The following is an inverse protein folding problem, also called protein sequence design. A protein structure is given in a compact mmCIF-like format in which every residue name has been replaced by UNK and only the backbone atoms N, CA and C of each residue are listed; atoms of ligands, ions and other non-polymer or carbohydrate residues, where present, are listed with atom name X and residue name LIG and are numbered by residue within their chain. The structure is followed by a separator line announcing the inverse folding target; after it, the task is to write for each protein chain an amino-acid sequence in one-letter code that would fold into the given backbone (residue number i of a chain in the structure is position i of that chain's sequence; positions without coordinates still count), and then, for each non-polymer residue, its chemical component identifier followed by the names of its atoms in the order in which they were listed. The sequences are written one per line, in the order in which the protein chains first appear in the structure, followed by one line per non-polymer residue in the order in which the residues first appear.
data_IF_023830293132
#
_entry.id   IF_023830293132
#
_cell.length_a   1.000
_cell.length_b   1.000
_cell.length_c   1.000
_cell.angle_alpha   90.00
_cell.angle_beta   90.00
_cell.angle_gamma   90.00
#
_symmetry.space_group_name_H-M   'P 1'
#
loop_
_entity.id
_entity.type
_entity.pdbx_description
1 polymer ?
#
# COMPACT_ATOMS: atom_id res chain seq x y z
N UNK A 1 3.80 -21.40 32.22
CA UNK A 1 3.53 -20.34 32.93
C UNK A 1 3.12 -18.99 31.87
N UNK A 2 2.82 -18.46 31.44
CA UNK A 2 1.07 -18.80 31.16
C UNK A 2 0.86 -19.17 29.40
N UNK A 3 0.50 -20.24 28.69
CA UNK A 3 0.28 -20.35 27.26
C UNK A 3 -1.38 -19.84 27.43
N UNK A 4 -1.47 -18.46 26.93
CA UNK A 4 -3.06 -18.18 26.57
C UNK A 4 -4.04 -18.88 25.10
N UNK A 5 -4.02 -20.19 25.48
CA UNK A 5 -4.62 -20.99 24.83
C UNK A 5 -5.96 -20.43 24.83
N UNK A 6 -6.84 -19.82 23.64
CA UNK A 6 -8.09 -19.46 23.82
C UNK A 6 -8.74 -20.73 23.43
N UNK A 7 -8.88 -21.68 24.40
CA UNK A 7 -10.48 -22.47 24.57
C UNK A 7 -11.37 -21.91 23.46
N UNK A 8 -12.02 -22.21 22.87
CA UNK A 8 -13.55 -21.59 22.07
C UNK A 8 -14.00 -23.02 23.11
N UNK A 9 -14.98 -23.19 23.82
CA UNK A 9 -16.19 -23.85 24.40
C UNK A 9 -17.36 -23.35 23.49
N UNK A 10 -17.78 -24.35 22.98
CA UNK A 10 -18.98 -24.27 22.34
C UNK A 10 -20.07 -24.68 22.56
N UNK A 11 -21.08 -23.77 22.50
CA UNK A 11 -22.09 -23.33 22.92
C UNK A 11 -22.93 -23.25 21.50
N UNK A 12 -23.70 -25.07 21.16
CA UNK A 12 -24.45 -25.34 20.92
C UNK A 12 -26.36 -24.33 20.94
N UNK A 13 -26.72 -24.75 20.06
CA UNK A 13 -28.15 -23.77 20.19
C UNK A 13 -28.59 -22.33 20.09
N UNK A 14 -28.91 -21.73 18.63
CA UNK A 14 -29.93 -21.25 18.46
C UNK A 14 -29.80 -20.82 17.22
N UNK A 15 -30.98 -21.88 16.23
CA UNK A 15 -31.70 -21.91 15.23
C UNK A 15 -30.88 -21.09 13.77
N UNK A 16 -30.29 -22.32 13.43
CA UNK A 16 -29.72 -22.32 12.11
C UNK A 16 -30.84 -21.88 11.33
N UNK A 17 -31.45 -20.39 10.16
CA UNK A 17 -32.03 -20.21 9.11
C UNK A 17 -30.92 -20.48 8.21
N UNK A 18 -31.30 -21.29 7.82
CA UNK A 18 -30.50 -21.59 6.38
C UNK A 18 -31.27 -21.09 5.24
N UNK A 19 -30.46 -20.22 4.82
CA UNK A 19 -31.64 -19.42 3.33
C UNK A 19 -30.83 -20.34 2.39
N UNK A 20 -31.97 -20.66 1.17
CA UNK A 20 -31.52 -21.69 0.51
C UNK A 20 -30.51 -20.69 -0.79
N UNK A 21 -29.58 -20.61 -1.13
CA UNK A 21 -29.20 -20.35 -2.46
C UNK A 21 -29.59 -20.55 -3.36
N UNK A 22 -30.92 -20.10 -3.71
CA UNK A 22 -31.80 -19.63 -5.02
C UNK A 22 -33.12 -18.56 -4.76
N UNK A 23 -32.65 -17.38 -4.38
CA UNK A 23 -33.56 -16.17 -4.94
C UNK A 23 -32.68 -15.37 -5.20
N UNK A 24 -32.12 -15.25 -5.80
CA UNK A 24 -31.49 -13.78 -6.84
C UNK A 24 -31.55 -13.66 -8.19
N UNK A 25 -33.00 -14.77 -8.69
CA UNK A 25 -32.78 -14.84 -10.09
C UNK A 25 -34.20 -14.96 -11.08
N UNK A 26 -35.22 -15.05 -9.73
CA UNK A 26 -36.79 -14.98 -10.17
C UNK A 26 -37.51 -14.28 -10.08
N UNK A 27 -37.14 -12.91 -9.84
CA UNK A 27 -38.24 -12.06 -9.67
C UNK A 27 -38.09 -11.35 -11.22
N UNK A 28 -37.51 -11.57 -12.23
CA UNK A 28 -37.54 -11.29 -13.63
C UNK A 28 -38.86 -12.70 -14.51
N UNK A 29 -38.46 -13.80 -13.64
CA UNK A 29 -39.40 -14.72 -14.28
C UNK A 29 -41.29 -15.26 -13.77
N UNK A 30 -41.36 -14.16 -12.61
CA UNK A 30 -42.44 -15.15 -12.04
C UNK A 30 -43.71 -13.95 -13.04
N UNK A 31 -43.01 -12.83 -13.52
CA UNK A 31 -44.09 -11.50 -14.34
C UNK A 31 -43.80 -12.13 -15.73
N UNK A 32 -43.03 -13.51 -16.18
CA UNK A 32 -43.10 -14.30 -17.58
C UNK A 32 -44.01 -15.45 -17.40
N UNK A 33 -43.97 -15.99 -16.34
CA UNK A 33 -45.09 -17.03 -16.12
C UNK A 33 -46.30 -16.77 -15.54
N UNK A 34 -46.73 -15.86 -14.69
CA UNK A 34 -48.49 -15.54 -14.22
C UNK A 34 -49.44 -14.70 -15.77
N UNK A 35 -47.96 -14.46 -17.02
CA UNK A 35 -49.09 -14.51 -18.27
C UNK A 35 -48.88 -15.28 -19.04
N UNK A 36 -48.76 -16.94 -18.84
CA UNK A 36 -48.49 -17.85 -19.24
C UNK A 36 -49.96 -18.95 -18.83
N UNK A 37 -50.29 -18.78 -17.05
CA UNK A 37 -51.10 -19.60 -17.12
C UNK A 37 -52.51 -19.22 -17.05
N UNK A 38 -52.84 -18.18 -17.70
CA UNK A 38 -54.20 -17.13 -17.74
C UNK A 38 -54.28 -17.39 -18.95
N UNK A 39 -53.80 -18.49 -19.58
CA UNK A 39 -54.64 -18.33 -21.06
C UNK A 39 -54.69 -20.38 -21.18
N UNK A 40 -54.67 -20.48 -20.30
CA UNK A 40 -55.68 -22.08 -20.60
C UNK A 40 -56.63 -22.56 -19.55
N UNK A 41 -57.52 -22.18 -20.09
CA UNK A 41 -58.92 -22.04 -19.93
C UNK A 41 -59.80 -21.30 -20.71
N UNK A 42 -60.41 -22.55 -21.39
CA UNK A 42 -61.79 -21.87 -22.56
C UNK A 42 -61.64 -21.66 -23.63
N UNK A 43 -61.52 -22.69 -24.52
CA UNK A 43 -61.94 -22.73 -26.02
C UNK A 43 -63.08 -21.96 -26.64
N UNK A 44 -62.65 -20.63 -27.53
CA UNK A 44 -63.50 -20.42 -28.67
C UNK A 44 -62.60 -19.56 -29.23
N UNK A 45 -62.69 -19.70 -30.61
CA UNK A 45 -61.67 -19.24 -31.85
C UNK A 45 -62.09 -17.25 -32.05
N UNK A 46 -60.59 -17.17 -31.80
CA UNK A 46 -60.44 -16.00 -32.25
C UNK A 46 -59.01 -15.29 -32.78
N UNK A 47 -58.96 -15.55 -33.98
CA UNK A 47 -57.10 -15.15 -34.66
C UNK A 47 -57.21 -13.79 -34.57
N UNK A 48 -56.99 -13.33 -33.14
CA UNK A 48 -56.31 -12.05 -33.50
C UNK A 48 -54.75 -12.11 -33.68
N UNK A 49 -54.04 -11.91 -34.96
CA UNK A 49 -52.85 -11.67 -35.72
C UNK A 49 -51.80 -11.23 -34.80
N UNK A 50 -51.23 -11.34 -33.62
CA UNK A 50 -50.43 -10.51 -33.38
C UNK A 50 -49.06 -9.52 -34.32
N UNK A 51 -49.31 -8.88 -34.65
CA UNK A 51 -48.25 -8.12 -35.54
C UNK A 51 -46.86 -7.77 -34.89
N UNK A 52 -45.94 -8.19 -34.94
CA UNK A 52 -44.86 -8.40 -34.56
C UNK A 52 -44.24 -6.83 -35.65
N UNK A 53 -43.94 -5.98 -34.81
CA UNK A 53 -43.56 -4.64 -35.21
C UNK A 53 -42.07 -4.84 -36.09
N UNK A 54 -42.12 -4.42 -37.18
CA UNK A 54 -40.75 -5.22 -37.86
C UNK A 54 -39.58 -3.79 -37.69
N UNK A 55 -38.43 -4.39 -37.06
CA UNK A 55 -37.10 -3.85 -36.85
C UNK A 55 -36.93 -3.08 -38.25
N UNK A 56 -35.91 -1.87 -37.85
CA UNK A 56 -35.32 -0.96 -38.97
C UNK A 56 -34.78 -2.04 -40.24
N UNK A 57 -33.99 -3.32 -39.72
CA UNK A 57 -33.43 -4.43 -40.87
C UNK A 57 -34.30 -5.01 -41.46
N UNK A 58 -35.60 -4.63 -41.67
CA UNK A 58 -36.64 -5.69 -42.04
C UNK A 58 -36.95 -5.44 -43.52
N UNK A 59 -36.20 -4.33 -44.35
CA UNK A 59 -36.63 -4.06 -45.04
C UNK A 59 -35.76 -5.16 -46.51
N UNK A 60 -36.87 -5.79 -47.22
CA UNK A 60 -36.51 -6.52 -47.99
C UNK A 60 -35.88 -5.89 -49.69
N UNK A 61 -35.09 -6.45 -50.28
CA UNK A 61 -34.96 -6.13 -51.88
C UNK A 61 -36.16 -6.01 -52.62
N UNK A 62 -36.80 -6.65 -52.29
CA UNK A 62 -38.93 -6.74 -52.89
C UNK A 62 -39.32 -5.13 -52.57
N UNK A 63 -39.01 -5.06 -51.78
CA UNK A 63 -39.69 -3.91 -50.83
C UNK A 63 -39.34 -2.40 -52.02
N UNK A 64 -38.12 -2.37 -52.60
CA UNK A 64 -37.46 -1.41 -53.08
C UNK A 64 -37.81 -1.19 -54.49
N UNK A 65 -38.77 -2.31 -54.95
CA UNK A 65 -38.63 -2.37 -56.31
C UNK A 65 -38.90 -1.66 -57.37
N UNK A 66 -39.85 -0.58 -56.94
CA UNK A 66 -40.37 0.71 -57.73
C UNK A 66 -40.44 1.97 -56.72
N UNK A 67 -40.03 2.99 -57.42
CA UNK A 67 -39.97 4.58 -56.78
C UNK A 67 -41.29 4.84 -56.14
N UNK A 68 -42.25 4.37 -56.22
CA UNK A 68 -43.14 4.92 -55.34
C UNK A 68 -43.10 3.92 -54.02
N UNK A 69 -43.08 2.67 -53.87
CA UNK A 69 -42.72 2.07 -52.44
C UNK A 69 -41.99 2.09 -52.19
N UNK A 70 -40.00 2.06 -52.55
CA UNK A 70 -39.20 2.57 -52.03
C UNK A 70 -39.07 4.24 -51.45
N UNK A 71 -40.02 5.50 -52.14
CA UNK A 71 -40.11 6.43 -51.43
C UNK A 71 -41.40 6.14 -50.10
N UNK A 72 -42.12 5.06 -50.06
CA UNK A 72 -42.69 5.14 -48.96
C UNK A 72 -42.12 4.48 -47.72
N UNK A 73 -42.06 3.32 -47.56
CA UNK A 73 -40.24 3.11 -46.77
C UNK A 73 -39.88 3.65 -46.40
N UNK A 74 -38.83 4.84 -47.66
CA UNK A 74 -37.79 5.96 -46.94
C UNK A 74 -38.48 6.79 -45.72
N UNK A 75 -39.67 7.57 -46.00
CA UNK A 75 -40.35 8.18 -45.35
C UNK A 75 -41.35 7.16 -43.80
N UNK A 76 -41.24 5.97 -43.97
CA UNK A 76 -41.61 5.23 -42.71
C UNK A 76 -40.44 4.89 -41.75
N UNK A 77 -39.27 4.66 -42.52
CA UNK A 77 -37.55 4.91 -41.62
C UNK A 77 -37.32 5.68 -41.29
N UNK A 78 -37.76 6.87 -42.09
CA UNK A 78 -37.32 8.38 -41.35
C UNK A 78 -38.01 8.88 -40.26
N UNK A 79 -39.16 8.19 -40.24
CA UNK A 79 -40.04 8.83 -38.81
C UNK A 79 -40.04 8.07 -38.02
N UNK A 80 -39.51 6.44 -37.94
CA UNK A 80 -39.16 5.37 -37.13
C UNK A 80 -38.11 6.14 -36.39
N UNK A 81 -36.90 6.09 -37.36
CA UNK A 81 -35.81 6.57 -36.88
C UNK A 81 -35.65 8.27 -35.64
N UNK A 82 -36.68 9.40 -36.64
CA UNK A 82 -36.74 10.38 -35.53
C UNK A 82 -37.65 9.97 -34.16
N UNK A 83 -38.58 8.67 -34.19
CA UNK A 83 -38.85 8.60 -33.20
C UNK A 83 -38.13 7.76 -32.46
N UNK A 84 -37.51 6.74 -32.56
CA UNK A 84 -36.10 6.37 -31.66
C UNK A 84 -35.10 7.08 -31.24
N UNK A 85 -34.82 8.08 -32.27
CA UNK A 85 -33.97 9.47 -31.60
C UNK A 85 -34.66 10.00 -30.83
N UNK A 86 -35.83 10.46 -30.78
CA UNK A 86 -36.57 11.43 -29.56
C UNK A 86 -36.77 10.32 -28.05
N UNK A 87 -36.77 9.26 -28.33
CA UNK A 87 -37.02 7.95 -27.18
C UNK A 87 -35.76 7.70 -26.56
N UNK A 88 -34.67 7.90 -27.16
CA UNK A 88 -33.20 8.12 -26.53
C UNK A 88 -32.92 9.36 -25.82
N UNK A 89 -33.70 10.27 -26.47
CA UNK A 89 -33.23 11.28 -25.92
C UNK A 89 -33.75 11.92 -24.29
N UNK A 90 -35.65 11.26 -24.29
CA UNK A 90 -35.94 11.14 -23.02
C UNK A 90 -35.41 10.28 -22.15
N UNK A 91 -34.97 9.09 -22.83
CA UNK A 91 -34.17 8.12 -21.64
C UNK A 91 -33.08 8.69 -21.42
N UNK A 92 -32.51 9.12 -22.01
CA UNK A 92 -31.15 9.99 -21.67
C UNK A 92 -31.60 11.04 -20.78
N UNK A 93 -32.32 11.76 -20.75
CA UNK A 93 -33.14 12.96 -19.88
C UNK A 93 -33.19 12.22 -18.43
N UNK A 94 -34.50 11.26 -18.71
CA UNK A 94 -34.64 10.59 -16.82
C UNK A 94 -33.40 9.52 -16.20
N UNK A 95 -32.68 9.49 -17.31
CA UNK A 95 -31.24 8.57 -16.36
C UNK A 95 -30.49 10.19 -15.68
N UNK A 96 -30.70 11.09 -16.31
CA UNK A 96 -29.53 12.11 -16.33
C UNK A 96 -30.37 13.06 -15.17
N UNK A 97 -31.37 12.76 -14.90
CA UNK A 97 -32.42 13.48 -13.54
C UNK A 97 -32.01 12.18 -12.58
N UNK A 98 -32.27 11.37 -12.64
CA UNK A 98 -32.30 9.98 -11.77
C UNK A 98 -30.48 10.06 -11.33
N UNK A 99 -29.70 9.83 -12.01
CA UNK A 99 -28.67 10.64 -11.57
C UNK A 99 -28.40 11.83 -10.78
N UNK A 100 -28.54 12.83 -10.57
CA UNK A 100 -28.80 14.02 -9.93
C UNK A 100 -29.79 13.67 -8.75
N UNK A 101 -30.44 12.92 -8.93
CA UNK A 101 -31.28 12.65 -7.30
C UNK A 101 -30.42 11.72 -6.93
N UNK A 102 -29.41 11.06 -7.10
CA UNK A 102 -28.51 9.89 -6.55
C UNK A 102 -27.32 10.47 -6.71
N UNK A 103 -26.83 11.85 -6.02
CA UNK A 103 -25.56 12.32 -6.25
C UNK A 103 -24.97 12.15 -5.30
N UNK A 104 -25.31 11.86 -3.86
CA UNK A 104 -24.53 11.19 -2.76
C UNK A 104 -25.77 10.10 -2.26
N UNK A 105 -24.74 9.37 -1.09
CA UNK A 105 -25.45 8.34 -0.55
C UNK A 105 -26.43 8.62 0.57
N UNK A 106 -26.10 10.47 1.37
CA UNK A 106 -27.09 10.72 1.86
C UNK A 106 -28.38 11.15 0.73
N UNK A 107 -28.36 11.87 -0.42
CA UNK A 107 -29.58 11.66 -1.49
C UNK A 107 -30.05 10.34 -1.77
N UNK A 108 -29.54 9.71 -1.95
CA UNK A 108 -30.05 8.05 -2.62
C UNK A 108 -30.79 7.72 -1.13
N UNK A 109 -30.36 7.29 0.45
CA UNK A 109 -31.27 7.53 1.15
C UNK A 109 -32.49 7.92 2.12
N UNK A 110 -32.13 9.22 1.75
CA UNK A 110 -33.23 9.95 1.74
C UNK A 110 -34.28 9.95 0.48
N UNK A 111 -33.92 9.42 -0.87
CA UNK A 111 -34.84 8.71 -1.66
C UNK A 111 -35.61 7.25 -1.27
N UNK A 112 -34.64 6.63 -0.91
CA UNK A 112 -34.98 5.07 -0.35
C UNK A 112 -36.07 5.61 0.53
N UNK A 113 -35.53 6.49 2.00
CA UNK A 113 -36.61 6.61 2.66
C UNK A 113 -38.06 7.38 2.12
N UNK A 114 -37.70 8.15 1.07
CA UNK A 114 -39.18 8.97 0.65
C UNK A 114 -40.34 7.62 -0.09
N UNK A 115 -39.65 6.75 -0.42
CA UNK A 115 -40.20 5.60 -1.44
C UNK A 115 -40.67 4.69 -0.50
N UNK A 116 -40.63 5.09 1.08
CA UNK A 116 -40.83 3.94 2.10
C UNK A 116 -40.13 2.77 1.92
N UNK A 117 -39.01 2.47 1.10
CA UNK A 117 -37.84 1.28 0.96
C UNK A 117 -37.29 0.61 2.38
N UNK A 118 -37.21 2.09 2.92
CA UNK A 118 -36.01 1.37 4.52
C UNK A 118 -36.54 2.22 5.26
N UNK A 119 -36.55 1.32 6.96
CA UNK A 119 -37.04 2.16 7.99
C UNK A 119 -36.00 3.61 8.49
N UNK A 120 -36.69 4.26 9.82
CA UNK A 120 -35.90 5.23 9.91
C UNK A 120 -34.72 5.13 10.85
N UNK A 121 -35.16 3.73 11.24
CA UNK A 121 -33.58 3.54 12.35
C UNK A 121 -32.24 2.80 11.50
N UNK A 122 -32.80 2.18 10.52
CA UNK A 122 -31.96 1.89 9.35
C UNK A 122 -31.19 2.53 8.60
N UNK A 123 -32.41 4.16 8.42
CA UNK A 123 -31.50 4.91 7.80
C UNK A 123 -30.31 5.30 8.32
N UNK A 124 -30.84 5.96 9.49
CA UNK A 124 -29.59 6.77 10.47
C UNK A 124 -28.45 5.90 10.61
N UNK A 125 -28.90 4.79 10.97
CA UNK A 125 -27.75 3.47 11.65
C UNK A 125 -26.75 3.27 10.64
N UNK A 126 -26.67 3.11 9.39
CA UNK A 126 -25.96 2.77 8.39
C UNK A 126 -25.46 3.25 7.78
N UNK A 127 -26.20 5.27 7.80
CA UNK A 127 -25.35 6.50 7.61
C UNK A 127 -23.76 6.82 8.80
N UNK A 128 -24.82 6.37 10.17
CA UNK A 128 -23.63 6.64 11.30
C UNK A 128 -22.64 5.85 11.81
N UNK A 129 -23.16 4.51 11.11
CA UNK A 129 -22.66 3.06 11.36
C UNK A 129 -21.03 2.81 10.34
N UNK A 130 -21.38 3.12 9.32
CA UNK A 130 -20.71 2.80 7.96
C UNK A 130 -19.18 3.94 7.96
N UNK A 131 -18.23 3.18 8.46
CA UNK A 131 -16.45 3.59 8.22
C UNK A 131 -16.59 4.94 7.06
N UNK A 132 -15.99 5.64 7.33
CA UNK A 132 -15.32 6.66 5.92
C UNK A 132 -14.83 6.12 4.76
N UNK A 133 -14.01 5.00 4.89
CA UNK A 133 -13.82 4.63 3.28
C UNK A 133 -14.85 4.22 2.63
N UNK A 134 -15.66 3.96 3.13
CA UNK A 134 -16.70 3.06 2.79
C UNK A 134 -17.82 3.88 2.09
N UNK A 135 -18.22 4.96 2.88
CA UNK A 135 -18.97 6.21 2.56
C UNK A 135 -18.83 7.04 1.16
N UNK A 136 -17.58 7.52 1.44
CA UNK A 136 -16.40 8.12 0.29
C UNK A 136 -16.36 6.89 -1.04
N UNK A 137 -16.00 5.44 -1.06
CA UNK A 137 -16.51 4.90 -1.81
C UNK A 137 -17.61 4.46 -2.74
N UNK A 138 -18.71 4.31 -2.10
CA UNK A 138 -20.01 4.66 -2.88
C UNK A 138 -20.43 5.85 -3.06
N UNK A 139 -19.71 6.65 -2.41
CA UNK A 139 -20.13 8.22 -3.15
C UNK A 139 -19.00 8.60 -4.29
N UNK A 140 -18.30 7.79 -4.44
CA UNK A 140 -17.39 8.50 -5.97
C UNK A 140 -18.36 7.30 -6.73
N UNK A 141 -18.85 6.02 -6.29
CA UNK A 141 -19.34 5.06 -7.49
C UNK A 141 -20.24 6.08 -8.05
N UNK A 142 -21.30 6.75 -6.99
CA UNK A 142 -22.62 7.60 -7.48
C UNK A 142 -22.42 8.25 -8.46
N UNK A 143 -21.10 8.83 -7.85
CA UNK A 143 -20.75 10.69 -8.88
C UNK A 143 -20.23 10.48 -10.27
N UNK A 144 -18.82 9.33 -10.35
CA UNK A 144 -18.61 9.43 -11.67
C UNK A 144 -16.96 8.25 -11.15
N UNK A 145 -16.86 7.62 -12.19
CA UNK A 145 -15.98 6.64 -12.12
C UNK A 145 -14.39 7.22 -12.51
N UNK A 146 -14.29 8.29 -12.72
CA UNK A 146 -13.16 9.80 -13.00
C UNK A 146 -12.86 10.59 -11.78
N UNK A 147 -13.88 10.53 -10.98
CA UNK A 147 -13.62 11.12 -9.68
C UNK A 147 -12.11 10.76 -8.95
N UNK A 148 -11.61 11.99 -7.84
CA UNK A 148 -10.33 11.80 -7.17
C UNK A 148 -10.66 10.67 -6.45
N UNK A 149 -9.84 9.67 -5.60
CA UNK A 149 -9.79 9.62 -4.63
C UNK A 149 -9.60 9.95 -3.46
N UNK A 150 -10.48 10.02 -2.27
CA UNK A 150 -9.95 10.81 -0.91
C UNK A 150 -8.68 10.35 0.00
N UNK A 151 -8.46 10.82 0.32
CA UNK A 151 -7.22 10.58 1.94
C UNK A 151 -7.57 9.45 2.22
N UNK A 152 -8.74 9.41 2.91
CA UNK A 152 -8.98 8.29 4.13
C UNK A 152 -8.89 7.12 3.37
N UNK A 153 -9.58 7.01 2.07
CA UNK A 153 -9.83 5.56 1.23
C UNK A 153 -8.41 5.53 0.64
N UNK A 154 -7.38 6.56 0.14
CA UNK A 154 -6.11 6.34 -0.14
C UNK A 154 -5.43 5.47 0.70
N UNK A 155 -5.14 6.16 2.03
CA UNK A 155 -4.62 5.78 3.07
C UNK A 155 -5.11 4.18 3.92
N UNK A 156 -6.22 4.14 3.43
CA UNK A 156 -7.19 2.52 3.82
C UNK A 156 -6.55 1.47 2.35
N UNK A 157 -6.43 2.23 1.28
CA UNK A 157 -6.47 0.77 0.32
C UNK A 157 -4.57 0.48 0.29
N UNK A 158 -3.78 1.97 0.29
CA UNK A 158 -2.09 1.45 1.01
C UNK A 158 -2.22 0.84 2.00
N UNK A 159 -2.43 0.99 3.03
CA UNK A 159 -2.45 0.30 4.18
C UNK A 159 -2.78 -1.11 4.22
N UNK A 160 -4.21 -1.46 3.48
CA UNK A 160 -4.17 -2.82 3.15
C UNK A 160 -3.35 -3.68 2.56
N UNK A 161 -2.97 -2.87 1.11
CA UNK A 161 -2.08 -3.73 0.15
C UNK A 161 -0.68 -3.67 0.74
N UNK A 162 -0.12 -2.78 2.09
CA UNK A 162 1.09 -3.21 2.36
C UNK A 162 0.65 -4.04 3.51
N UNK A 163 0.04 -4.09 4.18
CA UNK A 163 0.00 -5.45 5.33
C UNK A 163 -0.29 -6.49 4.59
N UNK A 164 -1.06 -6.65 3.61
CA UNK A 164 -1.06 -7.91 2.43
C UNK A 164 -1.60 -7.62 1.02
N UNK A 165 -1.19 -8.11 0.24
CA UNK A 165 -1.51 -7.97 -1.25
C UNK A 165 -2.47 -9.00 -1.61
N UNK A 166 -2.30 -10.10 -0.87
CA UNK A 166 -3.73 -11.40 -1.61
C UNK A 166 -4.85 -10.69 -0.27
N UNK A 167 -5.00 -10.40 0.53
CA UNK A 167 -6.31 -9.74 1.48
C UNK A 167 -6.21 -8.68 0.62
N UNK A 168 -5.74 -7.79 -0.12
CA UNK A 168 -6.07 -6.37 -0.70
C UNK A 168 -6.94 -7.00 -2.08
N UNK A 169 -6.53 -7.84 -2.53
CA UNK A 169 -6.86 -8.59 -3.80
C UNK A 169 -8.64 -9.51 -3.46
N UNK A 170 -8.79 -10.07 -2.39
CA UNK A 170 -9.67 -10.80 -1.71
C UNK A 170 -10.54 -9.46 -1.67
N UNK A 171 -10.37 -8.97 -1.03
CA UNK A 171 -11.48 -7.63 -0.27
C UNK A 171 -11.54 -6.68 -1.65
N UNK A 172 -10.55 -6.44 -2.44
CA UNK A 172 -11.14 -5.69 -4.03
C UNK A 172 -11.91 -6.78 -4.85
N UNK A 173 -12.17 -8.06 -5.01
CA UNK A 173 -13.23 -8.97 -5.30
C UNK A 173 -14.33 -9.29 -4.94
N UNK A 174 -14.45 -9.01 -3.84
CA UNK A 174 -15.19 -9.38 -2.71
C UNK A 174 -16.46 -7.97 -2.73
N UNK A 175 -15.82 -7.39 -2.97
CA UNK A 175 -16.22 -6.02 -2.76
C UNK A 175 -16.69 -5.28 -4.44
N UNK A 176 -16.86 -6.28 -4.96
CA UNK A 176 -17.10 -5.85 -6.65
C UNK A 176 -16.30 -4.73 -6.60
N UNK A 177 -15.00 -5.24 -6.85
CA UNK A 177 -14.04 -4.29 -7.03
C UNK A 177 -14.55 -2.53 -6.74
N UNK A 178 -14.68 -2.48 -5.22
CA UNK A 178 -14.97 -0.64 -4.80
C UNK A 178 -13.59 -0.29 -4.65
N UNK A 179 -12.56 -1.28 -4.31
CA UNK A 179 -11.11 -0.63 -3.89
C UNK A 179 -10.74 0.03 -5.56
N UNK A 180 -9.00 0.51 -5.44
CA UNK A 180 -8.46 0.95 -6.36
C UNK A 180 -8.08 -0.38 -6.86
N UNK A 181 -7.46 0.25 -8.54
CA UNK A 181 -6.76 -0.99 -9.15
C UNK A 181 -5.26 -0.91 -8.57
N UNK A 182 -4.44 -1.82 -8.68
CA UNK A 182 -2.98 -1.92 -8.08
C UNK A 182 -2.18 -0.78 -9.04
N UNK A 183 -2.13 -0.33 -10.07
CA UNK A 183 -1.38 0.33 -11.10
C UNK A 183 -1.63 1.68 -10.17
N UNK A 184 -3.03 1.80 -9.74
CA UNK A 184 -3.50 3.47 -9.21
C UNK A 184 -2.57 3.46 -8.00
N UNK A 185 -2.25 2.03 -7.02
CA UNK A 185 -1.46 1.69 -5.74
C UNK A 185 -0.36 2.18 -6.23
N UNK A 186 0.12 1.89 -7.06
CA UNK A 186 1.60 2.04 -7.99
C UNK A 186 2.16 3.06 -8.33
N UNK A 187 1.15 4.14 -8.61
CA UNK A 187 0.82 5.76 -9.25
C UNK A 187 1.26 6.50 -7.79
N UNK A 188 0.63 5.95 -6.77
CA UNK A 188 0.50 6.38 -5.78
C UNK A 188 1.96 6.48 -4.53
N UNK A 189 2.53 5.31 -4.73
CA UNK A 189 3.91 5.07 -4.19
C UNK A 189 4.97 5.59 -5.04
N UNK A 190 4.78 6.26 -6.19
CA UNK A 190 5.96 6.58 -7.01
C UNK A 190 5.79 7.94 -6.98
N UNK A 191 5.70 8.65 -5.81
CA UNK A 191 5.89 10.16 -5.60
C UNK A 191 6.76 10.50 -4.54
N UNK A 192 7.21 9.17 -4.21
CA UNK A 192 8.26 9.35 -3.17
C UNK A 192 9.56 8.60 -3.90
N UNK A 193 10.59 9.15 -3.83
CA UNK A 193 12.06 8.83 -4.77
C UNK A 193 12.46 7.94 -3.22
N UNK A 194 12.55 7.22 -3.83
CA UNK A 194 13.35 5.47 -3.12
C UNK A 194 14.24 5.08 -3.81
N UNK A 195 15.37 6.03 -4.18
CA UNK A 195 16.49 6.07 -5.00
C UNK A 195 17.18 5.84 -3.78
N UNK A 196 18.74 5.66 -4.22
CA UNK A 196 20.19 5.20 -3.09
C UNK A 196 20.22 6.34 -2.81
N UNK A 197 20.77 7.08 -1.20
CA UNK A 197 21.35 7.97 -1.03
C UNK A 197 20.63 7.77 0.52
N UNK A 198 20.80 9.21 0.70
CA UNK A 198 20.41 9.99 2.23
C UNK A 198 18.79 10.57 1.88
N UNK A 199 18.10 9.83 2.95
CA UNK A 199 16.47 10.49 2.62
C UNK A 199 15.65 10.53 4.34
N UNK A 200 16.02 12.08 4.39
CA UNK A 200 15.87 12.46 5.77
C UNK A 200 14.16 13.22 6.19
N UNK A 201 13.39 13.00 4.63
CA UNK A 201 11.97 13.60 4.79
C UNK A 201 11.20 12.85 6.13
N UNK A 202 11.74 11.16 6.22
CA UNK A 202 10.85 10.95 7.11
C UNK A 202 11.40 11.20 8.89
N UNK A 203 12.07 11.48 9.03
CA UNK A 203 12.79 12.30 10.55
C UNK A 203 12.61 14.15 10.58
N UNK A 204 12.53 14.68 9.45
CA UNK A 204 11.88 16.27 9.39
C UNK A 204 10.79 16.21 10.41
N UNK A 205 10.23 15.27 9.23
CA UNK A 205 8.28 15.20 9.77
C UNK A 205 8.25 14.90 10.88
N UNK A 206 8.76 13.79 11.84
CA UNK A 206 8.40 13.28 13.07
C UNK A 206 8.97 14.39 13.95
N UNK A 207 9.86 15.16 13.76
CA UNK A 207 10.48 16.08 14.37
C UNK A 207 9.37 17.36 14.72
N UNK A 208 8.37 18.00 13.68
CA UNK A 208 7.92 18.93 12.88
C UNK A 208 6.46 18.57 13.87
N UNK A 209 6.37 17.07 14.36
CA UNK A 209 4.72 16.45 14.76
C UNK A 209 5.36 16.60 15.79
N UNK A 210 6.24 16.26 16.90
CA UNK A 210 6.97 16.33 18.13
C UNK A 210 6.65 17.58 18.67
N UNK A 211 6.14 17.57 19.96
CA UNK A 211 6.36 18.77 21.17
C UNK A 211 7.81 18.61 21.95
N UNK A 212 8.26 17.55 22.32
CA UNK A 212 9.32 17.05 23.10
C UNK A 212 10.15 16.68 21.66
N UNK A 213 11.95 17.37 22.43
CA UNK A 213 12.84 17.42 21.50
C UNK A 213 12.66 15.66 21.06
N UNK A 214 13.37 15.45 19.81
CA UNK A 214 13.38 13.91 19.19
C UNK A 214 14.82 13.87 19.31
N UNK A 215 15.08 12.58 20.54
CA UNK A 215 15.75 12.04 20.66
C UNK A 215 16.21 10.38 19.99
N UNK A 216 17.59 10.42 19.71
CA UNK A 216 17.54 9.05 18.41
C UNK A 216 19.03 8.33 18.84
N UNK A 217 18.92 7.14 18.68
CA UNK A 217 20.30 6.29 18.38
C UNK A 217 20.32 6.10 16.77
N UNK A 218 21.38 6.47 16.25
CA UNK A 218 21.59 5.70 14.70
C UNK A 218 22.29 4.56 14.43
N UNK A 219 21.22 3.53 14.02
CA UNK A 219 21.70 2.44 13.75
C UNK A 219 22.44 1.61 12.66
N UNK A 220 23.36 1.38 12.40
CA UNK A 220 24.28 0.86 10.88
C UNK A 220 24.03 -0.68 10.94
N UNK A 221 23.73 -1.04 9.38
CA UNK A 221 23.65 -2.77 9.25
C UNK A 221 23.82 -2.55 7.81
N UNK A 222 24.17 -3.85 7.37
CA UNK A 222 24.70 -4.29 6.02
C UNK A 222 24.45 -5.48 5.67
N UNK A 223 23.52 -5.67 4.65
CA UNK A 223 22.46 -6.78 4.55
C UNK A 223 23.15 -7.23 2.97
N UNK A 224 23.52 -8.24 2.57
CA UNK A 224 23.92 -9.15 1.18
C UNK A 224 22.60 -9.17 0.61
N UNK A 225 22.54 -8.48 -0.85
CA UNK A 225 21.70 -8.84 -1.71
C UNK A 225 21.97 -9.30 -2.60
N UNK A 226 21.05 -10.36 -3.89
CA UNK A 226 21.19 -10.51 -4.67
C UNK A 226 22.10 -9.99 -6.12
N UNK A 227 22.91 -10.52 -6.28
CA UNK A 227 23.80 -9.70 -7.11
C UNK A 227 22.91 -10.12 -8.76
N UNK A 228 22.64 -9.30 -9.49
CA UNK A 228 21.45 -8.94 -10.68
C UNK A 228 20.77 -7.49 -11.21
N UNK A 229 21.61 -7.22 -12.21
CA UNK A 229 21.80 -6.33 -13.16
C UNK A 229 20.25 -6.65 -13.78
N UNK A 230 19.46 -5.49 -13.66
CA UNK A 230 18.22 -5.13 -14.62
C UNK A 230 17.80 -4.41 -15.72
N UNK A 231 17.31 -4.10 -16.26
CA UNK A 231 17.47 -2.93 -16.98
C UNK A 231 15.72 -2.66 -17.07
N UNK A 232 15.12 -1.50 -16.80
CA UNK A 232 13.75 -1.07 -16.85
C UNK A 232 14.06 -0.44 -18.46
N UNK A 233 11.99 -0.53 -19.10
CA UNK A 233 12.20 0.19 -20.32
C UNK A 233 12.52 1.81 -20.48
N UNK A 234 12.47 1.82 -19.42
CA UNK A 234 12.46 3.98 -19.19
C UNK A 234 14.04 4.36 -19.02
N UNK A 235 14.85 3.43 -19.42
CA UNK A 235 16.39 3.25 -19.82
C UNK A 235 17.14 3.63 -18.69
N UNK A 236 16.26 3.24 -17.28
CA UNK A 236 17.00 3.14 -15.82
C UNK A 236 17.64 1.60 -15.95
N UNK A 237 19.19 1.60 -14.94
CA UNK A 237 19.24 -0.03 -14.70
C UNK A 237 19.45 -0.15 -13.57
N UNK A 238 18.98 -1.19 -12.76
CA UNK A 238 19.47 -1.41 -11.20
C UNK A 238 20.07 -2.44 -10.84
N UNK A 239 21.16 -2.48 -10.06
CA UNK A 239 21.69 -3.58 -9.36
C UNK A 239 22.99 -3.58 -8.88
N UNK A 240 23.80 -2.07 -9.71
CA UNK A 240 24.63 -1.49 -9.50
C UNK A 240 25.03 -1.05 -8.42
N UNK A 241 26.28 -1.05 -8.36
CA UNK A 241 26.59 0.16 -6.82
C UNK A 241 26.38 1.37 -7.10
N UNK A 242 25.47 1.84 -6.00
CA UNK A 242 24.95 2.87 -6.38
C UNK A 242 25.23 3.98 -4.66
N UNK A 243 25.67 5.06 -5.05
CA UNK A 243 25.62 6.12 -3.74
C UNK A 243 25.11 7.04 -3.44
N UNK A 244 23.64 6.92 -4.62
CA UNK A 244 22.59 8.41 -4.79
C UNK A 244 23.57 9.62 -5.05
N UNK A 245 24.66 9.50 -6.08
CA UNK A 245 25.11 10.46 -6.99
C UNK A 245 24.59 9.74 -8.57
N UNK A 246 24.46 10.83 -9.59
CA UNK A 246 24.49 10.79 -10.93
C UNK A 246 25.22 9.49 -11.15
N UNK A 247 24.74 8.55 -11.46
CA UNK A 247 25.48 7.65 -12.53
C UNK A 247 25.73 8.32 -13.98
N UNK A 248 27.40 8.26 -13.88
CA UNK A 248 27.86 8.44 -15.04
C UNK A 248 27.54 7.34 -15.82
N UNK A 249 27.87 7.00 -16.91
CA UNK A 249 27.53 5.76 -17.86
C UNK A 249 28.79 5.41 -17.71
N UNK A 250 29.45 4.59 -17.31
CA UNK A 250 30.77 3.85 -17.33
C UNK A 250 30.05 2.60 -17.58
N UNK A 251 31.33 1.95 -18.82
CA UNK A 251 31.20 1.23 -19.49
C UNK A 251 31.14 -0.52 -19.07
N UNK A 252 31.74 -0.41 -17.85
CA UNK A 252 31.78 -1.62 -16.54
C UNK A 252 31.22 -1.31 -15.22
N UNK A 253 29.99 -1.39 -15.03
CA UNK A 253 28.99 -1.73 -13.90
C UNK A 253 29.65 -2.75 -12.88
N UNK A 254 29.93 -2.06 -11.54
CA UNK A 254 30.06 -3.04 -10.90
C UNK A 254 28.49 -3.46 -10.04
N UNK A 255 28.70 -4.63 -10.06
CA UNK A 255 27.56 -5.09 -9.66
C UNK A 255 27.40 -4.95 -7.89
N UNK A 256 26.19 -4.70 -7.61
CA UNK A 256 26.11 -4.64 -5.67
C UNK A 256 25.83 -5.89 -5.20
N UNK A 257 26.97 -5.88 -3.94
CA UNK A 257 26.55 -7.40 -3.22
C UNK A 257 26.02 -6.89 -1.82
N UNK A 258 26.02 -6.38 -1.53
CA UNK A 258 25.54 -5.30 -0.38
C UNK A 258 24.38 -4.13 -0.33
N UNK A 259 23.88 -4.39 0.57
CA UNK A 259 23.14 -2.90 1.20
C UNK A 259 23.25 -2.25 2.19
N UNK A 260 23.82 -0.91 2.11
CA UNK A 260 24.57 -0.74 3.32
C UNK A 260 23.43 0.42 4.18
N UNK A 261 22.91 0.35 5.34
CA UNK A 261 21.74 0.93 5.68
C UNK A 261 21.85 1.80 7.15
N UNK A 262 21.38 2.64 7.27
CA UNK A 262 21.26 4.08 8.05
C UNK A 262 19.77 4.22 8.58
N UNK A 263 19.70 3.96 9.94
CA UNK A 263 18.69 3.76 10.62
C UNK A 263 18.48 5.04 11.89
N UNK A 264 17.51 5.39 11.82
CA UNK A 264 17.19 6.96 12.85
C UNK A 264 16.67 5.76 14.03
N UNK A 265 16.83 5.43 15.51
CA UNK A 265 15.66 4.76 15.97
C UNK A 265 15.35 5.50 17.31
N UNK A 266 14.02 6.15 17.43
CA UNK A 266 13.81 7.02 18.76
C UNK A 266 13.89 6.47 19.92
N UNK A 267 14.59 7.23 21.03
CA UNK A 267 15.40 6.41 22.48
C UNK A 267 13.72 7.11 23.12
N UNK A 268 13.23 8.50 23.32
CA UNK A 268 12.31 8.55 23.81
C UNK A 268 10.75 8.74 22.94
N UNK A 269 10.81 7.56 22.05
CA UNK A 269 9.04 7.05 21.25
C UNK A 269 9.66 6.08 20.66
N UNK A 270 8.22 5.62 20.57
CA UNK A 270 8.22 3.84 19.36
C UNK A 270 8.34 3.53 18.12
N UNK A 271 9.17 4.43 17.71
CA UNK A 271 8.77 4.55 16.30
C UNK A 271 10.92 4.38 15.44
N UNK A 272 10.93 4.31 14.82
CA UNK A 272 12.73 3.66 13.54
C UNK A 272 11.66 3.96 12.24
N UNK A 273 13.01 5.15 11.73
CA UNK A 273 12.85 5.51 10.14
C UNK A 273 14.03 5.33 9.72
N UNK A 274 13.91 5.11 8.54
CA UNK A 274 15.51 4.96 7.69
C UNK A 274 16.19 6.05 7.24
N UNK A 275 17.16 7.14 7.55
CA UNK A 275 17.79 7.82 7.14
C UNK A 275 18.16 7.63 5.66
N UNK A 276 19.04 6.54 5.24
CA UNK A 276 19.07 6.30 3.67
C UNK A 276 19.46 5.03 3.42
N UNK A 277 19.95 4.59 2.71
CA UNK A 277 20.38 3.51 1.85
C UNK A 277 21.58 3.21 0.99
N UNK A 278 22.56 2.58 1.03
CA UNK A 278 23.06 2.83 -0.40
C UNK A 278 23.74 1.36 -0.82
N UNK A 279 23.99 1.01 -2.05
CA UNK A 279 23.85 -0.02 -2.88
C UNK A 279 25.17 0.17 -3.00
N UNK A 280 25.89 -1.53 -2.07
CA UNK A 280 27.95 -1.31 -2.28
C UNK A 280 28.51 -3.00 -2.60
N UNK A 281 29.04 -3.03 -3.67
CA UNK A 281 30.09 -3.80 -3.16
C UNK A 281 31.29 -4.60 -2.48
N UNK A 282 31.46 -3.39 -1.40
CA UNK A 282 32.64 -3.55 -0.68
C UNK A 282 32.79 -1.91 0.09
N UNK A 283 33.03 -1.39 1.42
CA UNK A 283 33.47 -0.70 1.90
C UNK A 283 34.33 -0.39 2.72
N UNK A 284 35.37 0.27 2.37
CA UNK A 284 36.45 0.28 3.57
C UNK A 284 36.05 1.03 4.83
N UNK A 285 36.69 1.19 5.96
CA UNK A 285 36.50 2.18 7.05
C UNK A 285 36.53 3.07 7.06
N UNK A 286 37.24 3.73 6.22
CA UNK A 286 37.36 5.39 5.69
C UNK A 286 36.02 5.98 4.72
N UNK A 287 35.76 5.00 3.71
CA UNK A 287 34.73 5.20 2.71
C UNK A 287 33.71 5.33 4.23
N UNK A 288 33.23 4.01 5.20
CA UNK A 288 31.79 4.23 5.70
C UNK A 288 32.28 5.59 7.04
N UNK A 289 33.39 5.67 7.09
CA UNK A 289 33.63 7.05 8.03
C UNK A 289 32.80 8.21 7.47
N UNK A 290 33.31 8.39 5.77
CA UNK A 290 32.83 9.84 5.44
C UNK A 290 31.01 9.31 5.05
N UNK A 291 30.74 8.77 4.89
CA UNK A 291 29.02 8.46 5.00
C UNK A 291 28.66 9.05 6.62
N UNK A 292 28.81 8.45 7.45
CA UNK A 292 28.59 8.77 8.64
C UNK A 292 28.77 10.07 9.32
N UNK A 293 30.19 10.34 9.02
CA UNK A 293 30.17 11.54 9.05
C UNK A 293 29.54 13.03 8.35
N UNK A 294 28.95 12.62 6.61
CA UNK A 294 27.79 12.87 6.11
C UNK A 294 26.26 12.75 6.96
N UNK A 295 25.79 11.78 7.36
CA UNK A 295 24.90 11.74 7.80
C UNK A 295 24.79 12.42 9.21
N UNK A 296 25.68 12.68 10.25
CA UNK A 296 25.58 13.11 11.02
C UNK A 296 25.17 15.00 10.78
N UNK A 297 25.93 15.20 9.96
CA UNK A 297 25.72 16.74 9.51
C UNK A 297 24.55 17.05 8.72
N UNK A 298 24.09 16.12 8.49
CA UNK A 298 22.16 16.29 7.87
C UNK A 298 21.68 15.81 8.71
N UNK A 299 21.86 15.30 9.37
CA UNK A 299 21.20 14.51 10.92
C UNK A 299 20.89 15.54 11.94
N UNK A 300 22.03 16.27 12.29
CA UNK A 300 22.00 17.92 12.95
C UNK A 300 21.31 18.56 12.67
N UNK A 301 21.12 18.56 10.94
CA UNK A 301 20.11 20.17 10.46
C UNK A 301 18.91 20.06 10.91
N UNK A 302 18.37 18.35 10.87
CA UNK A 302 16.74 17.99 11.41
C UNK A 302 16.09 18.94 12.40
N UNK A 303 17.43 19.59 13.24
CA UNK A 303 16.80 19.02 14.74
C UNK A 303 16.99 17.94 15.81
N UNK A 304 16.87 17.11 15.09
CA UNK A 304 16.76 15.54 15.98
C UNK A 304 18.06 15.63 17.11
N UNK A 305 17.98 15.08 17.88
CA UNK A 305 19.61 14.99 19.06
C UNK A 305 19.80 13.63 18.72
N UNK A 306 21.46 13.40 18.66
CA UNK A 306 22.13 11.64 18.76
C UNK A 306 22.96 11.73 19.82
N UNK A 307 22.83 10.70 19.94
CA UNK A 307 23.81 10.58 21.55
C UNK A 307 24.42 9.45 20.97
N UNK A 308 24.23 8.75 20.48
CA UNK A 308 24.68 7.40 20.49
C UNK A 308 24.66 6.34 18.90
N UNK A 309 25.75 5.68 18.64
CA UNK A 309 25.44 4.77 17.24
C UNK A 309 25.24 3.18 17.34
N UNK A 310 24.62 2.42 16.49
CA UNK A 310 25.16 1.55 17.32
C UNK A 310 25.13 0.27 15.83
N UNK A 311 26.48 -0.96 15.80
CA UNK A 311 26.49 -1.20 14.72
C UNK A 311 26.76 -2.86 15.10
N UNK A 312 27.43 -3.59 14.36
CA UNK A 312 27.79 -5.23 14.14
C UNK A 312 29.61 -5.12 14.23
N UNK A 313 29.87 -5.94 15.17
CA UNK A 313 31.22 -6.01 15.35
C UNK A 313 32.47 -6.51 13.84
N UNK A 314 31.66 -6.01 12.79
CA UNK A 314 32.79 -6.35 11.91
C UNK A 314 33.68 -5.39 11.84
N UNK A 315 35.03 -6.10 11.43
CA UNK A 315 36.53 -4.89 10.96
C UNK A 315 36.18 -3.71 10.41
N UNK A 316 35.23 -4.23 9.37
CA UNK A 316 34.80 -2.78 8.64
C UNK A 316 34.30 -1.38 9.38
N UNK A 317 33.30 -1.63 10.24
CA UNK A 317 32.71 -0.89 11.12
C UNK A 317 33.30 -0.62 12.47
N UNK A 318 34.43 -1.46 13.17
CA UNK A 318 35.64 -0.68 13.80
C UNK A 318 36.37 -0.04 13.44
N UNK A 319 37.22 0.03 12.17
CA UNK A 319 37.97 0.66 11.45
C UNK A 319 37.30 1.70 11.71
N UNK A 320 35.87 2.34 10.64
CA UNK A 320 35.19 3.55 10.67
C UNK A 320 35.35 3.89 12.14
N UNK A 321 34.88 3.42 12.85
CA UNK A 321 34.94 4.22 14.20
C UNK A 321 36.67 4.87 14.94
N UNK A 322 37.24 4.02 14.41
CA UNK A 322 38.76 4.49 14.77
C UNK A 322 39.11 6.01 14.08
N UNK A 323 38.78 5.57 13.04
CA UNK A 323 38.87 6.47 11.81
C UNK A 323 38.17 7.95 11.99
N UNK A 324 37.36 8.34 12.67
CA UNK A 324 36.45 8.74 13.16
C UNK A 324 37.08 9.59 14.93
N UNK A 325 37.94 8.44 15.54
CA UNK A 325 38.84 9.03 16.50
C UNK A 325 38.12 8.65 17.77
N UNK A 326 37.43 7.41 18.02
CA UNK A 326 37.62 6.52 18.89
C UNK A 326 38.34 5.24 18.91
N UNK A 327 38.91 5.52 20.49
CA UNK A 327 39.71 4.07 20.91
C UNK A 327 39.17 2.63 21.44
N UNK A 328 38.78 1.60 21.12
CA UNK A 328 38.53 0.57 21.62
C UNK A 328 39.67 -0.35 22.74
N UNK A 329 40.66 0.18 22.51
CA UNK A 329 41.67 -0.47 23.20
C UNK A 329 41.61 -0.32 25.24
N UNK A 330 40.55 -1.37 25.83
CA UNK A 330 40.41 -1.00 26.76
C UNK A 330 41.50 -1.32 27.79
N UNK A 331 42.20 -1.56 27.87
CA UNK A 331 43.68 -1.86 28.76
C UNK A 331 44.53 -0.62 27.94
N UNK A 332 44.59 0.56 27.41
CA UNK A 332 45.32 1.40 27.40
C UNK A 332 44.04 2.88 27.92
N UNK A 333 45.26 3.84 28.17
CA UNK A 333 45.00 5.09 29.62
C UNK A 333 43.98 6.02 28.40
N UNK A 334 44.11 5.66 26.70
CA UNK A 334 43.39 6.31 26.06
C UNK A 334 42.10 5.82 25.76
N UNK A 335 41.34 4.66 26.28
CA UNK A 335 40.12 4.30 26.06
C UNK A 335 39.13 5.20 25.99
N UNK A 336 38.38 5.25 24.55
CA UNK A 336 37.34 6.41 24.25
C UNK A 336 36.54 5.89 23.30
N UNK A 337 35.71 4.97 24.04
CA UNK A 337 34.22 4.49 23.42
C UNK A 337 33.25 4.99 22.96
N UNK A 338 34.11 6.70 21.99
CA UNK A 338 33.09 7.64 21.64
C UNK A 338 33.79 8.47 21.06
N UNK A 339 32.66 9.12 19.76
CA UNK A 339 33.42 10.46 18.66
C UNK A 339 32.66 11.70 19.04
N UNK A 340 33.62 12.67 18.87
CA UNK A 340 33.35 13.91 18.92
C UNK A 340 33.20 14.69 17.82
N UNK A 341 32.06 15.32 17.21
CA UNK A 341 31.60 15.55 16.60
C UNK A 341 31.04 17.04 16.48
N UNK A 342 31.19 18.15 15.65
CA UNK A 342 30.54 19.16 15.51
C UNK A 342 29.41 19.50 15.66
N UNK A 343 29.10 20.50 16.73
CA UNK A 343 27.45 20.36 16.88
C UNK A 343 26.98 21.12 15.00
N UNK A 344 27.44 21.73 14.40
CA UNK A 344 27.21 21.96 12.85
C UNK A 344 28.41 22.47 12.24
N UNK A 345 28.66 22.60 10.70
CA UNK A 345 30.07 23.30 10.01
C UNK A 345 30.34 23.86 10.55
N UNK A 346 31.99 23.94 11.22
CA UNK A 346 32.35 25.27 11.57
C UNK A 346 32.01 25.61 13.70
N UNK A 347 31.39 25.08 14.30
CA UNK A 347 30.95 24.82 15.38
C UNK A 347 32.41 24.61 16.14
N UNK A 348 32.67 25.39 17.04
CA UNK A 348 33.70 24.92 18.59
C UNK A 348 33.21 24.37 19.38
N UNK A 349 31.96 23.62 19.51
CA UNK A 349 31.15 23.23 20.52
C UNK A 349 30.97 21.67 19.66
N UNK A 350 31.96 20.55 20.33
CA UNK A 350 31.93 19.18 20.13
C UNK A 350 30.32 18.39 21.09
N UNK A 351 29.89 17.72 20.20
CA UNK A 351 29.08 17.01 20.74
C UNK A 351 29.75 15.01 20.68
N UNK A 352 29.36 14.62 21.82
CA UNK A 352 30.14 13.46 22.20
C UNK A 352 28.69 12.32 21.87
N UNK A 353 29.39 11.63 20.92
CA UNK A 353 28.45 10.25 20.35
C UNK A 353 29.31 9.16 20.61
N UNK A 354 28.55 8.20 21.47
CA UNK A 354 29.22 6.96 22.55
C UNK A 354 28.41 6.20 20.67
N UNK A 355 29.76 5.39 21.41
CA UNK A 355 29.61 3.67 19.87
C UNK A 355 28.99 2.60 21.18
N UNK A 356 28.03 1.73 20.47
CA UNK A 356 27.84 0.83 21.11
C UNK A 356 28.19 -0.52 19.86
N UNK A 357 28.25 -1.72 20.34
CA UNK A 357 27.77 -2.54 19.67
C UNK A 357 26.96 -3.09 19.61
N UNK A 358 25.90 -3.96 18.84
CA UNK A 358 25.08 -4.96 18.63
C UNK A 358 25.23 -6.15 19.87
N UNK A 359 24.78 -6.11 21.05
CA UNK A 359 24.83 -6.99 22.24
C UNK A 359 24.76 -8.39 21.86
N UNK A 360 23.69 -8.68 20.88
CA UNK A 360 23.01 -9.88 20.65
C UNK A 360 24.13 -10.44 19.94
N UNK A 361 24.65 -9.92 18.80
CA UNK A 361 25.96 -10.18 17.85
C UNK A 361 26.57 -10.62 18.93
N UNK A 362 27.50 -9.52 19.74
CA UNK A 362 28.30 -9.85 21.08
C UNK A 362 28.36 -11.09 21.49
N UNK A 363 27.40 -11.21 21.84
CA UNK A 363 26.83 -12.46 22.44
C UNK A 363 26.87 -13.78 22.05
N UNK A 364 26.25 -13.41 20.76
CA UNK A 364 26.71 -15.04 19.84
C UNK A 364 28.40 -15.30 19.55
N UNK A 365 29.25 -14.23 19.16
CA UNK A 365 30.38 -14.69 19.39
C UNK A 365 31.01 -15.03 20.19
N UNK A 366 30.88 -14.55 21.84
CA UNK A 366 31.21 -15.27 22.87
C UNK A 366 30.94 -16.90 22.93
N UNK A 367 29.27 -17.11 22.85
CA UNK A 367 29.11 -18.40 22.55
C UNK A 367 29.55 -18.90 21.71
N UNK A 368 29.88 -18.75 20.38
CA UNK A 368 30.68 -19.58 19.55
C UNK A 368 31.87 -19.63 19.36
N UNK A 369 33.00 -18.88 20.34
CA UNK A 369 34.36 -19.12 20.64
C UNK A 369 34.17 -20.09 22.25
N UNK A 370 32.94 -19.92 23.04
CA UNK A 370 33.27 -20.91 24.05
C UNK A 370 32.88 -22.62 23.31
N UNK A 371 31.83 -22.30 22.56
CA UNK A 371 31.30 -23.80 21.66
C UNK A 371 33.10 -24.42 20.81
N UNK A 372 33.63 -23.60 20.33
CA UNK A 372 35.00 -23.86 19.37
C UNK A 372 35.96 -24.50 20.18
N UNK A 373 35.92 -23.62 21.05
CA UNK A 373 37.28 -23.61 22.34
C UNK A 373 37.37 -24.58 23.55
N UNK A 374 36.13 -25.07 23.76
CA UNK A 374 35.12 -25.80 24.80
C UNK A 374 35.95 -25.28 26.19
N UNK A 375 37.02 -25.15 26.21
CA UNK A 375 38.09 -24.81 27.58
C UNK A 375 38.70 -23.55 27.23
N UNK A 376 38.61 -22.58 28.43
CA UNK A 376 39.20 -20.86 28.26
C UNK A 376 39.73 -21.57 29.43
N UNK A 377 41.13 -21.23 29.85
CA UNK A 377 41.98 -20.81 30.77
C UNK A 377 42.02 -19.38 30.76
N UNK A 378 41.72 -19.02 32.34
CA UNK A 378 42.04 -17.98 33.09
C UNK A 378 43.40 -17.33 33.23
N UNK A 379 43.72 -16.08 33.39
CA UNK A 379 44.61 -15.51 34.29
C UNK A 379 45.59 -16.31 35.27
N UNK A 380 44.74 -16.90 36.20
CA UNK A 380 45.13 -17.72 37.28
C UNK A 380 45.29 -19.08 37.03
N UNK A 381 45.51 -19.97 35.97
CA UNK A 381 45.09 -20.64 35.91
C UNK A 381 43.82 -22.20 35.57
N UNK A 382 43.01 -21.41 35.61
CA UNK A 382 41.54 -22.19 36.24
C UNK A 382 40.69 -22.35 34.65
N UNK A 383 40.09 -23.61 34.76
CA UNK A 383 39.76 -23.91 33.69
C UNK A 383 38.19 -23.40 33.48
N UNK A 384 37.88 -22.70 32.69
CA UNK A 384 36.45 -22.03 32.16
C UNK A 384 35.86 -23.37 31.01
N UNK A 385 34.94 -24.24 31.24
CA UNK A 385 34.40 -25.21 30.81
C UNK A 385 33.34 -24.41 29.84
N UNK A 386 33.29 -24.17 28.28
CA UNK A 386 31.59 -23.94 27.74
C UNK A 386 31.31 -25.35 27.60
N UNK A 387 30.41 -25.79 28.99
CA UNK A 387 28.85 -26.33 28.26
C UNK A 387 28.27 -25.69 27.80
N UNK A 388 27.74 -26.27 26.14
CA UNK A 388 26.88 -25.25 25.73
C UNK A 388 25.43 -26.37 25.34
#
# INVERSE_FOLDING_TARGET
MNDLSIQIESCENQSVIVIPESKYCSLNMDLYQNQIMCMQSTSASIQTTIQTEPLIYDIKTLDLLTPRKSKCHFKKLSFKYWFNKKKILNLNQTVRRLRNKLSSLEALFKHLKNNNLITENAHDEILNKLADPIKETINRNLKSRNTKYSPALRSFALTLQFYSSKAYLFVRKTFKNLLPYLNTLKKWYSVIDGEPGFLFQSITQRVSESVNPVVCNIVIDEMSIRKQITYHLNGKFYGGVDLGTTQEQVDNIQEATNALVFLAVCINGHWKVPLGYFLINSFSGSERANLLKKCLEIFFETGAKCYSITFDGAPCNISMCKILGANFDYFSSEFKPWISVPEFPGSKNEKIIYIFWDAVRMLKLVRNTLGEKKVIINPVGEQIKGTI
#
